data_IF_018352873207
#
_entry.id   IF_018352873207
#
_cell.length_a   1.000
_cell.length_b   1.000
_cell.length_c   1.000
_cell.angle_alpha   90.00
_cell.angle_beta   90.00
_cell.angle_gamma   90.00
#
_symmetry.space_group_name_H-M   'P 1'
#
loop_
_entity.id
_entity.type
_entity.pdbx_description
1 polymer ?
#
# COMPACT_ATOMS: atom_id res chain seq x y z
N UNK A 1 -38.37 5.39 8.26
CA UNK A 1 -37.09 5.55 8.87
C UNK A 1 -36.70 3.87 8.85
N UNK A 2 -37.23 2.71 8.83
CA UNK A 2 -36.74 1.79 9.02
C UNK A 2 -36.34 1.03 7.83
N UNK A 3 -36.87 1.50 6.41
CA UNK A 3 -36.71 1.45 5.34
C UNK A 3 -35.62 1.85 4.85
N UNK A 4 -35.39 3.45 5.31
CA UNK A 4 -34.33 4.22 4.88
C UNK A 4 -32.60 3.73 5.51
N UNK A 5 -32.85 2.78 7.32
CA UNK A 5 -31.83 2.30 7.94
C UNK A 5 -31.21 0.48 7.20
N UNK A 6 -32.35 0.27 6.38
CA UNK A 6 -32.49 -0.71 5.53
C UNK A 6 -31.01 -1.16 3.92
N UNK A 7 -31.48 0.57 3.62
CA UNK A 7 -30.66 0.57 2.71
C UNK A 7 -29.63 2.04 2.76
N UNK A 8 -29.29 1.90 4.05
CA UNK A 8 -28.24 3.16 4.69
C UNK A 8 -26.36 2.12 4.43
N UNK A 9 -26.03 3.40 3.32
CA UNK A 9 -24.57 3.05 3.29
C UNK A 9 -24.00 3.96 3.28
N UNK A 10 -22.37 3.67 3.12
CA UNK A 10 -21.49 4.77 3.76
C UNK A 10 -21.55 5.49 2.79
N UNK A 11 -21.42 4.92 1.31
CA UNK A 11 -20.94 6.15 0.41
C UNK A 11 -20.17 6.92 0.49
N UNK A 12 -19.85 8.45 0.55
CA UNK A 12 -18.53 9.12 0.62
C UNK A 12 -18.34 10.01 1.89
N UNK A 13 -19.00 9.14 2.57
CA UNK A 13 -18.76 9.24 4.19
C UNK A 13 -17.82 8.77 4.86
N UNK A 14 -17.24 9.38 5.95
CA UNK A 14 -16.27 9.10 6.96
C UNK A 14 -16.75 7.80 7.48
N UNK A 15 -16.33 6.50 7.98
CA UNK A 15 -16.72 5.67 8.95
C UNK A 15 -17.27 6.55 10.14
N UNK A 16 -16.65 7.22 10.78
CA UNK A 16 -17.33 8.08 12.07
C UNK A 16 -18.80 8.39 11.43
N UNK A 17 -18.78 9.27 10.49
CA UNK A 17 -19.86 10.43 9.88
C UNK A 17 -21.19 8.97 9.37
N UNK A 18 -20.78 7.85 9.25
CA UNK A 18 -21.69 6.83 9.08
C UNK A 18 -21.93 6.24 10.30
N UNK A 19 -21.21 5.94 11.37
CA UNK A 19 -21.57 5.63 12.24
C UNK A 19 -22.73 6.33 13.23
N UNK A 20 -22.38 7.68 13.34
CA UNK A 20 -23.40 8.44 13.96
C UNK A 20 -24.61 8.36 13.44
N UNK A 21 -25.21 8.15 11.78
CA UNK A 21 -26.37 8.36 11.25
C UNK A 21 -26.96 7.13 11.15
N UNK A 22 -26.09 5.88 11.35
CA UNK A 22 -26.26 4.39 12.08
C UNK A 22 -26.64 4.18 12.86
N UNK A 23 -26.56 5.00 13.93
CA UNK A 23 -26.77 5.15 15.41
C UNK A 23 -27.73 5.67 15.63
N UNK A 24 -28.30 6.64 14.88
CA UNK A 24 -29.37 7.59 15.04
C UNK A 24 -30.43 6.60 14.05
N UNK A 25 -29.98 6.19 13.16
CA UNK A 25 -31.05 5.39 12.62
C UNK A 25 -31.71 3.85 13.27
N UNK A 26 -31.01 3.46 13.91
CA UNK A 26 -30.83 2.48 14.55
C UNK A 26 -31.78 2.38 15.37
N UNK A 27 -32.27 3.57 16.07
CA UNK A 27 -33.42 3.79 17.35
C UNK A 27 -34.96 3.34 16.94
N UNK A 28 -34.77 3.36 14.98
CA UNK A 28 -36.13 3.59 14.36
C UNK A 28 -36.25 1.72 14.32
N UNK A 29 -35.61 1.24 14.22
CA UNK A 29 -35.40 -0.46 13.90
C UNK A 29 -34.16 -1.38 14.60
N UNK A 30 -35.04 -1.56 16.08
CA UNK A 30 -34.59 -2.24 17.17
C UNK A 30 -34.20 -3.82 16.94
N UNK A 31 -35.24 -4.05 16.35
CA UNK A 31 -34.72 -5.79 15.84
C UNK A 31 -33.67 -5.43 14.74
N UNK A 32 -33.44 -4.99 13.89
CA UNK A 32 -32.21 -5.38 12.99
C UNK A 32 -30.95 -5.04 14.01
N UNK A 33 -30.97 -3.99 14.89
CA UNK A 33 -29.56 -4.14 15.77
C UNK A 33 -30.10 -4.77 17.28
N UNK A 34 -30.69 -5.69 17.42
CA UNK A 34 -30.83 -6.06 18.50
C UNK A 34 -29.96 -7.12 19.34
N UNK A 35 -29.14 -7.46 19.27
CA UNK A 35 -27.53 -8.23 19.27
C UNK A 35 -26.43 -7.15 18.74
N UNK A 36 -25.44 -7.32 19.18
CA UNK A 36 -24.17 -7.13 18.94
C UNK A 36 -24.12 -7.91 17.90
N UNK A 37 -23.89 -8.63 17.63
CA UNK A 37 -23.75 -9.63 15.79
C UNK A 37 -24.79 -8.95 14.96
N UNK A 38 -25.62 -8.81 15.24
CA UNK A 38 -26.39 -7.93 13.82
C UNK A 38 -26.09 -6.87 13.65
N UNK A 39 -25.60 -5.98 15.21
CA UNK A 39 -25.55 -4.68 14.95
C UNK A 39 -24.58 -4.54 14.02
N UNK A 40 -23.25 -5.17 14.44
CA UNK A 40 -22.04 -5.61 13.36
C UNK A 40 -22.25 -5.98 12.00
N UNK A 41 -23.01 -7.91 11.82
CA UNK A 41 -23.37 -7.67 10.58
C UNK A 41 -23.91 -6.17 9.69
N UNK A 42 -25.11 -5.75 10.29
CA UNK A 42 -25.33 -4.67 9.33
C UNK A 42 -24.73 -3.12 8.88
N UNK A 43 -23.80 -2.96 10.06
CA UNK A 43 -22.31 -1.92 9.62
C UNK A 43 -22.10 -2.16 8.83
N UNK A 44 -21.34 -3.62 9.08
CA UNK A 44 -20.39 -3.97 7.75
C UNK A 44 -20.76 -4.38 6.00
N UNK A 45 -21.87 -4.41 6.34
CA UNK A 45 -22.69 -4.83 4.92
C UNK A 45 -22.88 -3.42 4.26
N UNK A 46 -22.97 -2.13 4.74
CA UNK A 46 -23.11 -0.84 4.32
C UNK A 46 -21.77 -0.27 3.91
N UNK A 47 -20.40 -0.54 5.01
CA UNK A 47 -19.20 0.16 4.49
C UNK A 47 -19.19 0.02 3.27
N UNK A 48 -17.72 0.53 2.76
CA UNK A 48 -17.34 0.74 1.86
C UNK A 48 -16.44 -0.43 1.31
N UNK A 49 -16.84 -1.06 0.35
CA UNK A 49 -15.94 -2.28 0.28
C UNK A 49 -14.32 -2.35 0.27
N UNK A 50 -13.63 -1.41 0.06
CA UNK A 50 -12.41 -1.42 0.47
C UNK A 50 -11.79 -1.24 2.03
N UNK A 51 -13.13 -0.94 2.98
CA UNK A 51 -13.24 -0.31 4.50
C UNK A 51 -13.40 -2.46 5.16
N UNK A 52 -14.30 -2.46 4.06
CA UNK A 52 -15.15 -3.91 4.27
C UNK A 52 -14.08 -4.91 4.20
N UNK A 53 -13.95 -5.69 3.19
CA UNK A 53 -13.07 -6.87 2.85
C UNK A 53 -11.99 -7.12 3.63
N UNK A 54 -11.11 -6.17 4.04
CA UNK A 54 -9.92 -6.61 5.27
C UNK A 54 -11.19 -6.93 6.75
N UNK A 55 -11.54 -6.34 7.14
CA UNK A 55 -12.39 -6.61 8.23
C UNK A 55 -13.47 -7.81 8.31
N UNK A 56 -13.57 -8.51 6.71
CA UNK A 56 -14.89 -9.85 6.89
C UNK A 56 -14.11 -11.31 7.72
N UNK A 57 -12.98 -11.14 7.57
CA UNK A 57 -11.95 -12.78 8.03
C UNK A 57 -11.94 -12.61 9.63
N UNK A 58 -12.08 -11.71 10.58
CA UNK A 58 -12.01 -11.08 11.52
C UNK A 58 -12.83 -11.24 12.32
N UNK A 59 -14.32 -11.98 11.96
CA UNK A 59 -15.40 -11.90 12.67
C UNK A 59 -15.69 -11.25 13.96
N UNK A 60 -15.54 -9.80 13.94
CA UNK A 60 -15.56 -8.90 14.81
C UNK A 60 -17.21 -9.20 15.06
N UNK A 61 -17.44 -9.70 16.54
CA UNK A 61 -18.80 -9.30 17.25
C UNK A 61 -19.04 -7.83 18.16
N UNK A 62 -17.90 -7.30 18.40
CA UNK A 62 -18.22 -5.86 19.25
C UNK A 62 -18.46 -4.49 18.12
N UNK A 63 -19.44 -4.16 18.20
CA UNK A 63 -19.57 -3.17 17.44
C UNK A 63 -18.51 -1.57 17.59
N UNK A 64 -18.17 -1.72 18.84
CA UNK A 64 -17.35 -0.65 18.76
C UNK A 64 -15.81 -0.95 18.13
N UNK A 65 -15.25 -1.91 18.18
CA UNK A 65 -13.81 -2.91 18.06
C UNK A 65 -13.81 -2.76 16.05
N UNK A 66 -15.23 -3.18 15.65
CA UNK A 66 -15.72 -3.41 14.70
C UNK A 66 -15.34 -1.66 13.56
N UNK A 67 -16.01 -0.75 14.20
CA UNK A 67 -15.91 1.11 14.20
C UNK A 67 -14.84 1.24 14.46
N UNK A 68 -13.90 1.01 15.46
CA UNK A 68 -12.03 1.33 15.55
C UNK A 68 -10.73 0.54 14.59
N UNK A 69 -11.41 -0.46 13.99
CA UNK A 69 -10.67 -1.23 13.26
C UNK A 69 -11.02 -0.63 11.79
N UNK A 70 -12.26 -0.20 11.49
CA UNK A 70 -12.70 0.21 10.25
C UNK A 70 -11.69 1.68 9.87
N UNK A 71 -11.79 2.81 11.10
CA UNK A 71 -11.34 3.82 11.30
C UNK A 71 -9.42 3.75 11.11
N UNK A 72 -9.24 2.64 10.98
CA UNK A 72 -7.60 1.97 11.07
C UNK A 72 -7.15 2.36 9.69
N UNK A 73 -8.38 1.26 9.17
CA UNK A 73 -7.99 1.02 7.52
C UNK A 73 -8.45 2.19 6.75
N UNK A 74 -9.28 3.17 6.85
CA UNK A 74 -9.76 4.55 6.44
C UNK A 74 -8.66 5.00 6.58
N UNK A 75 -7.94 5.48 7.39
CA UNK A 75 -6.88 6.39 7.81
C UNK A 75 -5.47 6.01 6.72
N UNK A 76 -5.35 4.59 6.91
CA UNK A 76 -4.30 3.87 5.97
C UNK A 76 -4.40 3.92 4.67
N UNK A 77 -5.39 3.89 4.05
CA UNK A 77 -6.01 4.10 2.72
C UNK A 77 -5.60 5.68 2.25
N UNK A 78 -6.38 6.60 3.21
CA UNK A 78 -6.12 8.28 2.77
C UNK A 78 -4.43 8.29 3.22
N UNK A 79 -3.29 7.92 3.72
CA UNK A 79 -2.28 8.02 3.82
C UNK A 79 -1.11 7.41 2.88
N UNK A 80 -1.70 6.44 1.83
CA UNK A 80 -1.52 5.82 1.03
C UNK A 80 -1.60 6.51 -0.02
N UNK A 81 -2.74 6.56 -0.70
CA UNK A 81 -3.29 7.93 -1.68
C UNK A 81 -2.60 9.13 -1.46
N UNK A 82 -2.13 9.92 -0.24
CA UNK A 82 -1.29 11.40 0.12
C UNK A 82 0.47 11.12 -0.55
N UNK A 83 0.74 9.83 -0.41
CA UNK A 83 2.16 9.57 -0.79
C UNK A 83 2.01 9.17 -2.53
N UNK A 84 1.37 8.29 -2.96
CA UNK A 84 1.25 8.28 -4.18
C UNK A 84 0.92 9.70 -5.16
N UNK A 85 -0.05 10.80 -4.62
CA UNK A 85 -0.01 11.45 -5.18
C UNK A 85 1.09 12.80 -4.81
N UNK A 86 1.58 12.77 -3.74
CA UNK A 86 2.79 13.90 -3.81
C UNK A 86 4.16 12.69 -4.65
N UNK A 87 4.27 11.42 -4.96
CA UNK A 87 5.27 10.95 -5.94
C UNK A 87 4.67 11.31 -7.47
N UNK A 88 3.86 11.20 -7.46
CA UNK A 88 3.77 12.05 -9.04
C UNK A 88 3.64 13.53 -9.62
N UNK A 89 3.53 14.53 -8.41
CA UNK A 89 4.46 15.62 -8.32
C UNK A 89 5.71 15.92 -8.58
N UNK A 90 6.56 15.02 -8.31
CA UNK A 90 7.92 14.69 -8.20
C UNK A 90 8.33 14.40 -9.54
N UNK A 91 7.79 13.28 -10.36
CA UNK A 91 7.91 12.72 -11.66
C UNK A 91 7.06 13.39 -12.64
N UNK A 92 6.02 14.51 -12.53
CA UNK A 92 5.32 15.77 -13.44
C UNK A 92 5.67 16.83 -13.20
N UNK A 93 7.25 17.01 -13.29
CA UNK A 93 7.28 18.67 -13.52
C UNK A 93 8.78 19.23 -14.03
N UNK A 94 8.98 18.52 -15.40
CA UNK A 94 9.92 19.23 -16.51
C UNK A 94 9.22 18.55 -17.87
N UNK A 95 8.33 19.94 -18.05
CA UNK A 95 8.14 20.44 -19.87
C UNK A 95 7.50 21.64 -19.30
N UNK A 96 8.25 22.69 -19.09
CA UNK A 96 7.75 23.92 -19.20
C UNK A 96 8.60 24.67 -20.58
N UNK A 97 7.96 24.59 -21.78
CA UNK A 97 8.68 25.45 -22.57
C UNK A 97 9.36 26.49 -22.57
N UNK A 98 10.12 27.53 -22.59
CA UNK A 98 11.01 28.48 -23.38
C UNK A 98 11.67 28.76 -23.26
N UNK A 99 12.63 28.70 -24.69
CA UNK A 99 14.04 29.76 -24.73
C UNK A 99 14.98 29.14 -25.12
N UNK A 100 15.20 28.80 -26.11
CA UNK A 100 16.74 29.38 -26.94
C UNK A 100 17.95 29.39 -26.45
N UNK A 101 18.77 28.94 -27.09
CA UNK A 101 20.09 28.72 -27.77
C UNK A 101 21.04 28.13 -26.30
N UNK A 102 21.98 27.38 -26.93
CA UNK A 102 23.41 26.84 -25.61
C UNK A 102 24.10 25.69 -26.56
N UNK A 103 24.30 25.95 -27.64
CA UNK A 103 25.49 25.06 -28.41
C UNK A 103 26.87 24.49 -27.45
N UNK A 104 26.32 22.91 -26.94
CA UNK A 104 27.69 22.44 -26.88
C UNK A 104 28.51 21.86 -27.47
N UNK A 105 29.64 22.19 -28.03
CA UNK A 105 30.38 21.45 -29.16
C UNK A 105 31.51 20.42 -28.13
N UNK A 106 30.89 19.20 -28.57
CA UNK A 106 31.79 18.03 -28.48
C UNK A 106 33.38 18.28 -28.92
N UNK A 107 34.52 18.23 -27.77
CA UNK A 107 35.66 18.49 -28.25
C UNK A 107 36.73 17.49 -28.62
N UNK A 108 36.65 16.27 -29.36
CA UNK A 108 37.61 15.10 -29.33
C UNK A 108 39.00 15.77 -29.35
N UNK A 109 39.54 15.04 -28.19
CA UNK A 109 41.03 15.39 -27.94
C UNK A 109 42.03 13.85 -27.92
N UNK A 110 42.11 13.08 -28.86
CA UNK A 110 43.13 12.15 -29.23
C UNK A 110 44.36 12.60 -29.33
N UNK A 111 45.24 12.31 -28.62
CA UNK A 111 46.60 12.17 -28.71
C UNK A 111 48.02 11.06 -27.87
N UNK A 112 47.91 10.30 -29.04
CA UNK A 112 48.74 8.93 -28.48
C UNK A 112 50.42 9.55 -28.35
N UNK A 113 51.26 8.86 -27.29
CA UNK A 113 52.57 8.52 -27.64
C UNK A 113 53.24 8.73 -25.97
N UNK A 114 53.38 7.17 -25.63
CA UNK A 114 54.68 6.07 -26.53
C UNK A 114 56.10 6.16 -25.13
N UNK A 115 56.30 5.27 -24.58
CA UNK A 115 57.57 5.26 -23.78
C UNK A 115 57.68 4.37 -22.31
N UNK A 116 57.63 3.28 -22.27
CA UNK A 116 58.71 2.29 -21.38
C UNK A 116 59.38 3.04 -20.68
N UNK A 117 59.80 2.76 -19.11
CA UNK A 117 59.69 1.10 -19.01
C UNK A 117 60.01 0.54 -17.34
N UNK A 118 60.29 -0.13 -16.81
CA UNK A 118 60.68 -1.00 -15.66
C UNK A 118 59.59 -1.24 -14.48
N UNK A 119 59.71 -3.25 -14.65
CA UNK A 119 58.96 -3.31 -13.37
C UNK A 119 59.64 -3.56 -11.99
N UNK A 120 58.96 -3.74 -10.90
CA UNK A 120 59.00 -4.74 -10.14
C UNK A 120 57.73 -5.39 -9.27
N UNK A 121 57.59 -6.18 -8.97
CA UNK A 121 57.06 -7.69 -8.29
C UNK A 121 57.00 -7.13 -6.95
N UNK A 122 55.57 -6.85 -6.32
CA UNK A 122 55.47 -7.70 -5.18
C UNK A 122 53.83 -7.77 -4.99
N UNK A 123 53.93 -9.35 -5.14
CA UNK A 123 52.65 -10.03 -4.63
C UNK A 123 52.22 -10.15 -3.43
N UNK A 124 50.56 -9.40 -3.51
CA UNK A 124 50.16 -9.30 -2.14
C UNK A 124 48.73 -9.81 -2.48
N UNK A 125 48.43 -10.85 -1.94
CA UNK A 125 46.84 -11.82 -2.09
C UNK A 125 45.87 -11.93 -0.92
N UNK A 126 44.40 -11.49 -1.55
CA UNK A 126 43.46 -11.72 -0.59
C UNK A 126 42.53 -10.67 -0.23
N UNK A 127 40.99 -10.95 0.08
CA UNK A 127 40.23 -12.44 -0.29
C UNK A 127 39.03 -11.50 -0.70
N UNK A 128 38.56 -12.07 -2.19
CA UNK A 128 37.08 -11.85 -2.58
C UNK A 128 36.01 -12.82 -1.47
N UNK A 129 35.17 -12.20 -1.33
CA UNK A 129 33.55 -13.04 -0.36
C UNK A 129 33.17 -13.09 -1.97
N UNK A 130 32.73 -14.45 -1.75
CA UNK A 130 31.81 -14.55 -2.72
C UNK A 130 30.87 -15.10 -1.74
N UNK A 131 29.45 -14.50 -2.49
CA UNK A 131 28.02 -15.51 -1.61
C UNK A 131 27.76 -16.37 -2.61
N UNK A 132 27.65 -17.36 -2.45
CA UNK A 132 27.32 -18.65 -3.85
C UNK A 132 26.16 -18.77 -3.25
N UNK A 133 25.30 -18.86 -4.49
CA UNK A 133 23.72 -19.69 -4.73
C UNK A 133 23.32 -20.40 -4.19
N UNK A 134 22.80 -20.85 -3.89
CA UNK A 134 22.08 -22.59 -3.37
C UNK A 134 20.64 -22.74 -4.43
N UNK A 135 21.61 -23.46 -5.26
CA UNK A 135 20.00 -24.29 -6.26
C UNK A 135 20.30 -25.42 -5.35
N UNK A 136 19.38 -26.07 -5.11
CA UNK A 136 19.00 -27.36 -4.73
C UNK A 136 17.41 -27.89 -3.91
N UNK A 137 16.35 -28.16 -4.68
CA UNK A 137 15.31 -28.51 -4.02
C UNK A 137 15.65 -30.45 -3.84
N UNK A 138 15.21 -30.84 -2.87
CA UNK A 138 14.87 -32.35 -2.86
C UNK A 138 13.14 -32.31 -3.09
N UNK A 139 12.88 -33.18 -3.99
CA UNK A 139 11.92 -34.40 -3.88
C UNK A 139 10.90 -34.27 -2.81
N UNK A 140 9.53 -34.55 -3.19
CA UNK A 140 8.33 -35.04 -2.06
C UNK A 140 8.84 -36.33 -2.18
N UNK A 141 8.26 -36.91 -1.35
CA UNK A 141 7.71 -38.31 -1.00
C UNK A 141 7.03 -38.60 0.23
N UNK A 142 5.90 -38.82 -0.24
CA UNK A 142 4.80 -39.44 0.56
C UNK A 142 4.51 -40.55 1.03
N UNK A 143 3.86 -40.98 2.01
CA UNK A 143 3.88 -42.04 2.17
C UNK A 143 2.62 -42.04 3.25
N UNK A 144 1.25 -42.62 2.88
CA UNK A 144 0.30 -43.02 3.28
C UNK A 144 0.88 -44.03 4.56
N UNK A 145 0.21 -44.57 5.79
CA UNK A 145 -1.45 -44.81 5.86
C UNK A 145 -1.42 -45.00 7.14
#
# INVERSE_FOLDING_TARGET
>A
MQETFLRLVQGSKTVMQYEAEFTALARYAPQLVSTSAKKCYRFLRGLLDSLRQPLVPFHIFDFFELVERACLIENDLMATQQQWTASRKRFSGDTSGSGFSGKKRFVSRDSKRSGQSRSTIVSGSGNVTSFGSVSGAPVYQTCRR
#
